data_IF_948556637302
#
_entry.id   IF_948556637302
#
_cell.length_a   1.000
_cell.length_b   1.000
_cell.length_c   1.000
_cell.angle_alpha   90.00
_cell.angle_beta   90.00
_cell.angle_gamma   90.00
#
_symmetry.space_group_name_H-M   'P 1'
#
loop_
_entity.id
_entity.type
_entity.pdbx_description
1 polymer ?
#
# COMPACT_ATOMS: atom_id res chain seq x y z
N UNK A 1 -7.80 -19.29 19.08
CA UNK A 1 -6.69 -18.89 19.68
C UNK A 1 -5.78 -17.82 19.24
N UNK A 2 -5.70 -17.41 20.35
CA UNK A 2 -4.82 -15.85 20.84
C UNK A 2 -4.08 -15.25 19.69
N UNK A 3 -4.58 -13.92 19.31
CA UNK A 3 -4.27 -13.25 18.41
C UNK A 3 -3.10 -12.97 19.21
N UNK A 4 -2.09 -12.48 18.62
CA UNK A 4 -0.78 -11.98 19.44
C UNK A 4 -1.41 -10.92 19.66
N UNK A 5 -0.68 -10.80 20.92
CA UNK A 5 -0.71 -9.11 21.49
C UNK A 5 0.40 -8.25 21.14
N UNK A 6 1.22 -8.75 20.25
CA UNK A 6 1.93 -7.82 19.56
C UNK A 6 1.01 -7.01 18.29
N UNK A 7 -0.04 -6.91 18.43
CA UNK A 7 -0.44 -6.12 17.04
C UNK A 7 -0.91 -4.53 17.74
N UNK A 8 -1.11 -4.55 19.15
CA UNK A 8 -1.31 -3.33 20.02
C UNK A 8 0.22 -2.67 19.84
N UNK A 9 1.81 -3.26 19.59
CA UNK A 9 2.73 -2.15 19.45
C UNK A 9 3.24 -1.78 18.38
N UNK A 10 2.74 -2.19 17.06
CA UNK A 10 2.99 -2.02 15.84
C UNK A 10 1.88 -1.59 15.13
N UNK A 11 0.57 -1.13 15.11
CA UNK A 11 -0.81 -0.46 14.79
C UNK A 11 -2.30 -0.10 15.66
N UNK A 12 -2.36 0.76 15.04
CA UNK A 12 -3.83 1.85 15.60
C UNK A 12 -4.35 0.48 15.69
N UNK A 13 -5.59 0.61 16.36
CA UNK A 13 -6.50 -0.79 16.85
C UNK A 13 -7.55 -0.31 15.96
N UNK A 14 -7.81 0.97 15.32
CA UNK A 14 -8.83 1.21 14.78
C UNK A 14 -8.32 1.08 13.13
N UNK A 15 -7.74 0.44 12.58
CA UNK A 15 -7.22 0.11 11.39
C UNK A 15 -7.57 -1.02 10.91
N UNK A 16 -8.28 -1.62 10.07
CA UNK A 16 -8.78 -2.61 9.56
C UNK A 16 -7.21 -3.69 8.72
N UNK A 17 -7.19 -5.01 9.04
CA UNK A 17 -5.75 -6.04 8.89
C UNK A 17 -6.57 -6.05 7.17
N UNK A 18 -5.66 -6.13 6.06
CA UNK A 18 -5.69 -7.47 5.72
C UNK A 18 -5.90 -9.05 5.27
N UNK A 19 -6.76 -9.57 4.89
CA UNK A 19 -6.73 -11.06 5.01
C UNK A 19 -6.14 -11.54 3.77
N UNK A 20 -4.31 -12.45 3.83
CA UNK A 20 -4.29 -12.47 2.59
C UNK A 20 -4.64 -14.40 2.63
N UNK A 21 -4.97 -14.78 1.14
CA UNK A 21 -4.87 -16.25 0.76
C UNK A 21 -4.13 -16.65 -0.37
N UNK A 22 -4.22 -17.79 -0.50
CA UNK A 22 -3.19 -18.74 -1.25
C UNK A 22 -3.88 -19.04 -2.32
N UNK A 23 -5.16 -18.84 -2.34
CA UNK A 23 -6.08 -19.30 -3.65
C UNK A 23 -7.54 -18.40 -3.81
N UNK A 24 -8.10 -18.55 -4.95
CA UNK A 24 -9.22 -17.50 -5.47
C UNK A 24 -10.62 -18.29 -4.47
N UNK A 25 -10.74 -18.83 -3.43
CA UNK A 25 -11.94 -19.95 -2.34
C UNK A 25 -11.67 -18.81 -1.54
N UNK A 26 -12.74 -17.94 -1.58
CA UNK A 26 -12.63 -16.78 -0.22
C UNK A 26 -13.81 -16.64 -0.44
N UNK A 27 -14.96 -17.94 -0.89
CA UNK A 27 -16.76 -17.12 -0.61
C UNK A 27 -17.25 -17.75 0.91
N UNK A 28 -16.49 -18.33 1.37
CA UNK A 28 -16.82 -18.85 2.94
C UNK A 28 -16.08 -17.55 4.28
N UNK A 29 -15.20 -16.74 3.47
CA UNK A 29 -14.59 -15.45 4.04
C UNK A 29 -15.87 -13.93 4.05
N UNK A 30 -16.30 -14.18 2.75
CA UNK A 30 -17.34 -13.00 2.71
C UNK A 30 -18.84 -14.06 2.61
N UNK A 31 -19.90 -12.57 2.13
CA UNK A 31 -21.08 -12.96 2.15
C UNK A 31 -21.61 -13.26 0.82
N UNK A 32 -20.84 -13.01 -0.26
CA UNK A 32 -20.88 -13.00 -1.81
C UNK A 32 -19.63 -12.39 -2.84
N UNK A 33 -19.28 -12.55 -3.69
CA UNK A 33 -18.51 -12.01 -4.58
C UNK A 33 -18.45 -11.58 -5.77
N UNK A 34 -19.17 -10.69 -6.00
CA UNK A 34 -19.81 -9.38 -7.11
C UNK A 34 -18.76 -10.26 -8.44
N UNK A 35 -19.60 -10.86 -9.77
CA UNK A 35 -18.69 -10.67 -10.83
C UNK A 35 -17.68 -10.00 -11.03
N UNK A 36 -17.69 -8.60 -11.03
CA UNK A 36 -16.88 -7.52 -11.57
C UNK A 36 -15.54 -7.70 -10.48
N UNK A 37 -15.73 -8.01 -9.02
CA UNK A 37 -14.88 -8.80 -8.32
C UNK A 37 -13.74 -9.85 -9.19
N UNK A 38 -14.73 -11.03 -9.29
CA UNK A 38 -14.07 -11.93 -10.19
C UNK A 38 -13.82 -12.19 -11.42
N UNK A 39 -13.88 -10.96 -12.30
CA UNK A 39 -13.01 -10.83 -13.27
C UNK A 39 -11.56 -9.92 -13.02
N UNK A 40 -12.08 -9.05 -11.84
CA UNK A 40 -10.76 -8.16 -11.23
C UNK A 40 -9.75 -9.27 -10.57
N UNK A 41 -10.14 -10.11 -10.01
CA UNK A 41 -9.16 -10.92 -9.40
C UNK A 41 -8.53 -12.10 -10.06
N UNK A 42 -9.35 -11.86 -11.46
CA UNK A 42 -9.20 -13.32 -12.85
C UNK A 42 -7.78 -12.61 -13.34
N UNK A 43 -7.83 -11.27 -13.37
CA UNK A 43 -7.14 -10.23 -13.95
C UNK A 43 -5.61 -10.45 -13.24
N UNK A 44 -5.60 -9.74 -12.16
CA UNK A 44 -4.91 -9.49 -11.21
C UNK A 44 -4.54 -10.09 -9.96
N UNK A 45 -5.27 -11.32 -9.76
CA UNK A 45 -4.68 -11.95 -8.70
C UNK A 45 -3.77 -13.05 -9.08
N UNK A 46 -2.65 -13.70 -8.29
CA UNK A 46 -1.80 -13.00 -7.15
C UNK A 46 -1.57 -11.67 -7.84
N UNK A 47 -1.60 -10.68 -7.18
CA UNK A 47 -1.06 -9.27 -7.13
C UNK A 47 -0.85 -8.40 -6.56
N UNK A 48 -0.68 -6.99 -6.76
CA UNK A 48 -0.67 -6.12 -5.56
C UNK A 48 -1.88 -5.33 -5.83
N UNK A 49 -3.31 -6.26 -6.01
CA UNK A 49 -3.89 -5.29 -5.05
C UNK A 49 -5.17 -6.13 -4.61
N UNK A 50 -6.25 -5.61 -3.65
CA UNK A 50 -6.55 -6.21 -2.14
C UNK A 50 -8.00 -5.26 -2.67
N UNK A 51 -9.55 -6.48 -2.40
CA UNK A 51 -10.54 -6.03 -3.10
C UNK A 51 -11.16 -6.30 -1.56
N UNK A 52 -12.22 -5.13 -0.91
CA UNK A 52 -13.05 -5.00 -0.45
C UNK A 52 -14.37 -5.67 -0.54
N UNK A 53 -14.67 -6.57 0.11
CA UNK A 53 -15.70 -7.13 0.52
C UNK A 53 -17.13 -7.32 1.65
N UNK A 54 -18.26 -7.58 1.72
CA UNK A 54 -18.77 -7.87 2.91
C UNK A 54 -18.04 -8.43 3.76
N UNK A 55 -17.88 -8.87 4.84
CA UNK A 55 -16.99 -9.99 5.43
C UNK A 55 -18.23 -10.69 6.08
N UNK A 56 -18.20 -11.86 5.89
CA UNK A 56 -18.36 -13.48 6.81
C UNK A 56 -19.15 -13.28 8.22
N UNK A 57 -19.37 -14.33 8.74
CA UNK A 57 -19.06 -14.77 10.65
C UNK A 57 -17.60 -14.92 11.06
N UNK A 58 -17.00 -15.58 10.17
CA UNK A 58 -15.72 -16.10 9.73
C UNK A 58 -14.44 -15.47 10.30
N UNK A 59 -14.97 -13.89 9.95
CA UNK A 59 -14.10 -12.84 10.16
C UNK A 59 -13.99 -12.13 11.37
N UNK A 60 -13.41 -12.35 12.12
CA UNK A 60 -12.99 -11.61 13.83
C UNK A 60 -13.35 -9.94 13.36
N UNK A 61 -14.13 -9.74 14.25
CA UNK A 61 -14.20 -8.01 14.47
C UNK A 61 -12.81 -7.09 14.61
N UNK A 62 -11.71 -7.77 15.60
CA UNK A 62 -10.51 -7.79 15.52
C UNK A 62 -9.48 -7.80 14.55
N UNK A 63 -10.50 -8.32 13.23
CA UNK A 63 -9.58 -8.64 12.06
C UNK A 63 -10.03 -6.73 11.21
N UNK A 64 -11.42 -6.83 11.41
CA UNK A 64 -11.79 -5.62 10.43
C UNK A 64 -12.12 -4.56 11.24
N UNK A 65 -11.56 -4.40 12.51
CA UNK A 65 -11.30 -3.10 13.21
C UNK A 65 -13.12 -2.77 13.18
N UNK A 66 -13.75 -3.77 14.06
CA UNK A 66 -14.94 -3.84 13.64
C UNK A 66 -16.06 -3.43 12.83
N UNK A 67 -15.51 -2.85 11.13
CA UNK A 67 -16.20 -2.65 10.14
C UNK A 67 -16.83 -4.40 9.49
N UNK A 68 -18.16 -3.82 8.80
CA UNK A 68 -18.95 -4.76 8.25
C UNK A 68 -18.00 -5.14 6.95
N UNK A 69 -17.31 -4.40 6.78
CA UNK A 69 -16.16 -5.38 5.69
C UNK A 69 -14.97 -5.87 5.79
N UNK A 70 -14.22 -6.94 5.01
CA UNK A 70 -12.86 -7.34 4.70
C UNK A 70 -12.39 -6.90 3.56
N UNK A 71 -10.86 -6.20 3.56
CA UNK A 71 -9.95 -6.53 2.29
C UNK A 71 -9.14 -7.19 2.03
N UNK A 72 -9.44 -8.51 1.22
CA UNK A 72 -8.36 -9.56 0.70
C UNK A 72 -7.48 -9.28 -0.03
N UNK A 73 -7.06 -9.98 -0.37
CA UNK A 73 -5.02 -10.48 -1.19
C UNK A 73 -5.16 -11.28 -1.49
N UNK A 74 -4.32 -12.10 -2.64
CA UNK A 74 -3.55 -12.74 -2.91
C UNK A 74 -2.35 -12.33 -3.45
N UNK A 75 -1.35 -12.54 -2.52
CA UNK A 75 0.01 -11.90 -2.49
C UNK A 75 0.94 -12.80 -4.06
N UNK A 76 1.90 -11.88 -4.62
CA UNK A 76 2.16 -12.51 -5.94
C UNK A 76 3.53 -13.49 -5.22
N UNK A 77 4.57 -13.21 -4.00
CA UNK A 77 4.95 -13.62 -3.45
C UNK A 77 4.85 -15.30 -3.21
N UNK A 78 5.45 -16.06 -3.83
CA UNK A 78 5.21 -17.65 -3.82
C UNK A 78 5.50 -17.82 -1.80
N UNK A 79 6.31 -16.94 -1.71
CA UNK A 79 7.08 -17.54 -0.01
C UNK A 79 5.41 -17.55 0.70
N UNK A 80 5.15 -16.03 0.78
CA UNK A 80 3.87 -15.74 1.65
C UNK A 80 2.93 -16.78 1.25
N UNK A 81 2.53 -17.27 -0.10
CA UNK A 81 1.65 -17.87 -0.27
C UNK A 81 1.60 -19.51 0.15
N UNK A 82 2.85 -19.83 -0.32
CA UNK A 82 3.27 -21.02 0.72
C UNK A 82 3.09 -20.83 2.60
N UNK A 83 3.38 -20.01 2.61
CA UNK A 83 2.84 -19.40 4.30
C UNK A 83 1.31 -19.94 4.67
N UNK A 84 1.08 -19.50 3.75
CA UNK A 84 -0.38 -19.56 3.75
C UNK A 84 -0.95 -21.08 3.84
N UNK A 85 -0.84 -21.46 2.57
CA UNK A 85 -0.63 -23.38 2.35
C UNK A 85 -0.24 -23.98 3.78
N UNK A 86 0.71 -23.94 4.45
CA UNK A 86 1.54 -24.58 5.37
C UNK A 86 0.76 -23.97 6.75
N UNK A 87 0.05 -22.78 6.63
CA UNK A 87 -0.78 -22.27 7.91
C UNK A 87 -2.06 -23.10 7.77
N UNK A 88 -2.74 -23.49 7.03
CA UNK A 88 -4.03 -24.33 6.59
C UNK A 88 -5.07 -23.38 6.74
N UNK A 89 -4.84 -21.62 6.70
CA UNK A 89 -5.79 -20.69 7.21
C UNK A 89 -5.09 -19.62 6.70
N UNK A 90 -6.30 -19.19 6.07
CA UNK A 90 -5.43 -17.50 6.09
C UNK A 90 -5.31 -16.55 6.56
N UNK A 91 -4.34 -15.68 6.13
CA UNK A 91 -3.19 -14.91 7.32
C UNK A 91 -3.35 -13.16 7.14
N UNK A 92 -4.23 -12.71 8.52
CA UNK A 92 -4.34 -11.40 8.25
C UNK A 92 -3.59 -10.55 9.12
N UNK A 93 -3.00 -9.92 8.18
CA UNK A 93 -1.46 -8.81 8.44
C UNK A 93 -1.43 -7.66 7.93
N UNK A 94 -0.66 -6.70 8.89
CA UNK A 94 -0.02 -5.58 8.40
C UNK A 94 0.76 -5.55 7.59
N UNK A 95 1.23 -4.30 7.04
CA UNK A 95 2.66 -4.05 6.80
C UNK A 95 3.78 -4.31 7.97
N UNK A 96 5.12 -4.93 7.36
CA UNK A 96 6.29 -5.59 8.47
C UNK A 96 7.10 -4.49 9.05
N UNK A 97 6.69 -3.25 9.54
CA UNK A 97 7.02 -1.87 10.29
C UNK A 97 6.52 -1.52 11.17
N UNK A 98 7.10 -0.78 12.47
CA UNK A 98 6.43 -0.04 13.09
C UNK A 98 5.66 1.25 12.26
N UNK A 99 4.81 1.20 13.33
CA UNK A 99 3.54 1.94 12.71
C UNK A 99 4.11 3.69 12.76
N UNK A 100 3.65 4.34 11.52
CA UNK A 100 4.32 5.82 10.81
C UNK A 100 5.57 5.85 10.34
N UNK A 101 6.26 4.67 10.27
CA UNK A 101 7.00 4.05 9.33
C UNK A 101 7.17 3.69 8.03
N UNK A 102 7.67 3.99 6.28
CA UNK A 102 7.41 3.21 5.36
C UNK A 102 6.96 1.78 5.10
N UNK A 103 6.43 1.44 4.45
CA UNK A 103 6.34 -0.47 4.40
C UNK A 103 7.60 -0.50 3.80
N UNK A 104 8.32 -1.73 4.20
CA UNK A 104 9.70 -2.53 3.96
C UNK A 104 9.51 -3.00 2.38
N UNK A 105 10.47 -2.95 1.73
CA UNK A 105 10.20 -3.01 0.45
C UNK A 105 11.74 -4.17 0.46
N UNK A 106 12.57 -4.36 1.60
CA UNK A 106 13.83 -5.47 1.75
C UNK A 106 13.67 -6.10 3.43
N UNK A 107 14.28 -7.33 3.60
CA UNK A 107 14.12 -7.81 4.59
C UNK A 107 14.97 -7.07 5.85
N UNK A 108 16.11 -6.44 5.16
CA UNK A 108 17.06 -5.04 6.05
C UNK A 108 16.39 -4.05 6.95
N UNK A 109 15.40 -3.97 6.05
CA UNK A 109 14.48 -3.04 6.95
C UNK A 109 13.39 -3.27 7.81
N UNK A 110 12.87 -4.74 7.34
CA UNK A 110 11.98 -4.92 8.63
C UNK A 110 12.80 -5.99 9.90
N UNK A 111 14.29 -6.06 9.75
CA UNK A 111 15.24 -6.52 10.40
C UNK A 111 15.36 -5.20 11.36
N UNK A 112 15.73 -4.01 10.65
CA UNK A 112 15.76 -2.79 11.49
C UNK A 112 14.52 -2.69 12.33
N UNK A 113 13.45 -2.93 11.86
CA UNK A 113 12.30 -2.34 13.24
C UNK A 113 11.69 -2.95 13.88
N UNK A 114 11.75 -4.71 13.51
CA UNK A 114 11.35 -5.24 14.11
C UNK A 114 12.52 -6.75 15.31
N UNK A 115 13.66 -6.76 14.82
CA UNK A 115 14.65 -7.30 15.69
C UNK A 115 14.73 -7.01 17.18
N UNK A 116 14.61 -8.01 18.10
CA UNK A 116 14.27 -8.10 19.17
C UNK A 116 12.92 -8.01 19.38
N UNK A 117 12.05 -7.58 18.67
CA UNK A 117 10.52 -7.43 18.95
C UNK A 117 9.56 -8.50 18.85
N UNK A 118 9.92 -9.28 17.60
CA UNK A 118 9.21 -10.99 17.35
C UNK A 118 10.51 -11.96 17.44
N UNK A 119 10.03 -12.86 17.05
CA UNK A 119 10.89 -14.38 17.25
C UNK A 119 11.39 -14.69 15.72
N UNK A 120 10.38 -13.98 14.78
CA UNK A 120 11.26 -14.99 13.32
C UNK A 120 10.57 -13.93 12.71
N UNK A 121 12.04 -13.30 11.48
CA UNK A 121 11.67 -12.95 10.46
C UNK A 121 11.96 -13.63 9.26
N UNK A 122 10.95 -13.95 8.38
CA UNK A 122 11.19 -14.79 6.96
C UNK A 122 11.33 -13.60 5.78
N UNK A 123 12.72 -13.91 5.33
CA UNK A 123 13.31 -13.00 4.31
C UNK A 123 12.26 -13.44 2.99
N UNK A 124 12.53 -12.71 2.19
CA UNK A 124 12.43 -13.14 0.50
C UNK A 124 13.53 -12.01 0.01
N UNK A 125 12.38 -12.04 -1.23
CA UNK A 125 13.56 -10.92 -2.28
C UNK A 125 13.06 -9.91 -1.95
N UNK A 126 13.82 -8.58 -3.07
CA UNK A 126 13.21 -7.44 -2.55
C UNK A 126 11.74 -7.34 -3.27
N UNK A 127 11.13 -6.54 -2.76
CA UNK A 127 9.88 -6.08 -3.53
C UNK A 127 10.14 -5.44 -4.57
N UNK A 128 9.38 -6.12 -5.60
CA UNK A 128 9.29 -5.51 -7.36
C UNK A 128 8.50 -4.19 -7.17
N UNK A 129 7.48 -4.41 -6.69
CA UNK A 129 6.75 -3.01 -6.50
C UNK A 129 6.86 -2.57 -5.13
N UNK A 130 7.25 -0.96 -5.24
CA UNK A 130 7.25 -0.22 -4.04
C UNK A 130 6.48 0.27 -3.45
N UNK A 131 5.11 0.01 -3.83
CA UNK A 131 4.10 0.44 -3.53
C UNK A 131 2.81 0.18 -3.12
N UNK A 132 1.90 0.08 -2.05
CA UNK A 132 0.73 -0.86 -1.02
C UNK A 132 -0.03 -1.17 -2.41
N UNK A 133 -0.25 -2.47 -2.06
CA UNK A 133 -1.41 -2.79 -3.16
C UNK A 133 -2.62 -1.42 -3.48
N UNK A 134 -2.92 -1.74 -4.62
CA UNK A 134 -4.26 -1.05 -4.93
C UNK A 134 -5.67 -1.24 -4.26
N UNK A 135 -6.57 -0.41 -3.50
CA UNK A 135 -7.80 -1.04 -3.17
C UNK A 135 -9.03 -0.90 -3.39
N UNK A 136 -9.44 -1.75 -3.75
CA UNK A 136 -10.77 -1.46 -4.37
C UNK A 136 -11.86 -1.57 -3.57
N UNK A 137 -13.06 -1.11 -3.13
CA UNK A 137 -14.38 -1.65 -2.85
C UNK A 137 -15.22 -1.88 -3.79
N UNK A 138 -15.41 -3.17 -3.88
CA UNK A 138 -16.54 -4.07 -4.36
C UNK A 138 -17.70 -4.24 -3.73
N UNK A 139 -17.96 -3.34 -2.84
CA UNK A 139 -19.21 -3.37 -1.80
C UNK A 139 -20.16 -2.40 -2.73
N UNK A 140 -19.91 -1.16 -3.14
CA UNK A 140 -20.30 -0.67 -4.52
C UNK A 140 -20.78 -0.89 -5.14
N UNK A 141 -21.62 -0.38 -6.19
CA UNK A 141 -22.13 -0.14 -7.65
C UNK A 141 -21.49 1.29 -8.46
N UNK A 142 -20.92 1.54 -9.09
CA UNK A 142 -19.54 0.77 -9.83
C UNK A 142 -18.53 0.53 -8.36
N UNK A 143 -18.25 0.13 -8.80
CA UNK A 143 -16.18 -0.70 -7.55
C UNK A 143 -15.91 0.84 -7.45
N UNK A 144 -15.40 1.58 -6.16
CA UNK A 144 -14.75 2.39 -6.17
C UNK A 144 -13.27 2.18 -5.90
N UNK A 145 -11.98 3.05 -6.08
CA UNK A 145 -10.59 2.93 -5.57
C UNK A 145 -10.34 3.68 -4.40
N UNK A 146 -10.10 3.08 -3.55
CA UNK A 146 -9.96 3.56 -1.82
C UNK A 146 -8.54 3.79 -1.56
N UNK A 147 -7.86 3.17 -2.51
CA UNK A 147 -5.93 3.52 -2.21
C UNK A 147 -5.68 3.04 -3.56
N UNK A 148 -5.20 4.38 -4.21
CA UNK A 148 -3.73 4.02 -5.34
C UNK A 148 -2.65 2.96 -5.00
N UNK A 149 -2.23 2.14 -5.93
CA UNK A 149 -1.21 1.66 -6.58
C UNK A 149 -0.94 1.30 -7.46
N UNK A 150 -0.09 0.06 -7.70
CA UNK A 150 0.66 -0.31 -8.57
C UNK A 150 -0.58 -0.85 -10.14
N UNK A 151 -1.73 -1.34 -9.38
CA UNK A 151 -2.87 -1.47 -10.58
C UNK A 151 -3.98 0.23 -10.66
N UNK A 152 -3.97 0.47 -11.81
CA UNK A 152 -4.04 1.90 -11.94
C UNK A 152 -5.55 2.43 -11.99
N UNK A 153 -6.24 3.38 -12.17
CA UNK A 153 -7.64 3.09 -12.63
C UNK A 153 -7.74 2.95 -13.88
N UNK A 154 -7.09 3.44 -14.95
CA UNK A 154 -6.81 3.06 -16.39
C UNK A 154 -7.01 1.38 -16.59
N UNK A 155 -6.25 0.81 -15.95
CA UNK A 155 -6.16 -1.03 -15.70
C UNK A 155 -7.42 -1.59 -15.60
N UNK A 156 -7.95 -0.57 -14.11
CA UNK A 156 -9.50 -1.44 -14.24
C UNK A 156 -10.59 -0.82 -14.98
N UNK A 157 -10.54 0.23 -15.37
CA UNK A 157 -11.60 0.38 -16.71
C UNK A 157 -11.66 -0.04 -17.72
N UNK A 158 -10.43 -0.88 -17.82
CA UNK A 158 -10.22 -1.98 -18.98
C UNK A 158 -11.77 -3.13 -18.68
N UNK A 159 -11.74 -3.07 -17.75
CA UNK A 159 -13.02 -4.10 -16.80
C UNK A 159 -14.43 -3.37 -16.77
N UNK A 160 -14.61 -2.65 -16.07
CA UNK A 160 -15.39 -1.64 -15.74
C UNK A 160 -14.81 -0.51 -16.37
N UNK A 161 -15.50 0.59 -17.08
CA UNK A 161 -15.38 1.82 -17.62
C UNK A 161 -15.73 2.87 -16.16
N UNK A 162 -16.98 2.29 -15.65
CA UNK A 162 -17.24 2.93 -14.58
C UNK A 162 -16.82 3.48 -13.00
N UNK A 163 -15.86 2.48 -13.25
CA UNK A 163 -14.74 1.79 -12.10
C UNK A 163 -14.35 4.29 -11.74
N UNK A 164 -13.94 4.37 -10.64
CA UNK A 164 -13.57 5.60 -10.06
C UNK A 164 -12.95 5.80 -8.82
N UNK A 165 -12.11 6.53 -8.69
CA UNK A 165 -11.70 6.77 -7.74
C UNK A 165 -12.38 7.48 -6.49
N UNK A 166 -12.72 7.45 -4.96
CA UNK A 166 -13.10 7.50 -4.37
C UNK A 166 -12.74 9.04 -3.94
N UNK A 167 -13.70 9.90 -3.61
CA UNK A 167 -13.26 11.70 -3.41
C UNK A 167 -12.38 11.90 -1.82
N UNK A 168 -12.88 10.71 -1.31
CA UNK A 168 -12.40 11.01 0.06
C UNK A 168 -10.72 10.25 0.11
N UNK A 169 -10.54 10.22 -0.72
CA UNK A 169 -8.45 9.93 -1.08
C UNK A 169 -8.08 11.74 -1.11
N UNK A 170 -8.93 12.63 -1.65
CA UNK A 170 -8.25 13.82 -2.56
C UNK A 170 -8.39 14.70 -1.11
N UNK A 171 -9.37 14.26 0.07
CA UNK A 171 -9.60 15.12 1.28
C UNK A 171 -9.14 14.79 2.52
N UNK A 172 -8.14 15.86 3.66
CA UNK A 172 -8.11 15.22 4.86
C UNK A 172 -8.82 14.69 5.21
N UNK A 173 -8.84 13.86 6.22
CA UNK A 173 -9.81 13.03 7.26
C UNK A 173 -10.73 14.00 8.21
N UNK A 174 -11.27 14.06 8.42
CA UNK A 174 -12.64 14.32 9.70
C UNK A 174 -12.09 14.09 11.04
N UNK A 175 -11.69 14.69 12.26
CA UNK A 175 -11.82 13.79 13.21
C UNK A 175 -12.08 12.45 13.25
N UNK A 176 -13.52 12.56 13.19
CA UNK A 176 -14.64 11.39 13.61
C UNK A 176 -14.33 10.33 11.84
N UNK A 177 -13.51 10.68 11.20
CA UNK A 177 -13.84 9.62 9.68
C UNK A 177 -13.11 7.92 10.57
N UNK A 178 -14.12 6.78 10.05
CA UNK A 178 -13.69 5.47 10.09
C UNK A 178 -13.15 5.18 8.93
N UNK A 179 -12.20 4.07 8.80
CA UNK A 179 -11.32 4.55 7.75
C UNK A 179 -11.97 2.96 7.54
N UNK A 180 -12.48 2.99 5.85
CA UNK A 180 -13.23 1.76 5.05
C UNK A 180 -11.83 0.98 4.78
N UNK A 181 -10.61 1.44 4.57
CA UNK A 181 -9.70 0.70 4.08
C UNK A 181 -8.38 0.85 5.22
N UNK A 182 -7.25 0.38 5.40
CA UNK A 182 -5.66 0.69 5.35
C UNK A 182 -5.68 1.51 4.69
N UNK A 183 -4.77 2.65 5.75
CA UNK A 183 -4.18 3.89 4.94
C UNK A 183 -5.10 5.14 4.87
N UNK A 184 -6.29 5.00 5.12
CA UNK A 184 -7.20 5.95 4.89
C UNK A 184 -6.96 7.41 6.42
N UNK A 185 -6.87 6.62 7.57
CA UNK A 185 -6.96 7.56 8.48
C UNK A 185 -5.85 8.41 9.41
N UNK A 186 -4.31 7.60 8.82
CA UNK A 186 -3.10 8.12 9.48
C UNK A 186 -2.61 8.51 8.40
N UNK A 187 -1.19 9.63 8.56
CA UNK A 187 -0.32 9.91 7.73
C UNK A 187 0.65 9.21 7.82
N UNK A 188 0.21 7.97 6.94
CA UNK A 188 1.45 7.03 6.46
C UNK A 188 2.46 7.11 6.02
N UNK A 189 3.10 6.60 5.98
CA UNK A 189 4.19 6.78 5.07
C UNK A 189 5.49 8.21 5.35
N UNK A 190 5.32 9.02 5.77
CA UNK A 190 5.72 9.97 6.16
C UNK A 190 7.44 10.41 5.97
N UNK A 191 8.62 10.37 5.30
CA UNK A 191 9.51 10.82 5.57
C UNK A 191 9.98 11.61 6.24
N UNK A 192 10.96 11.02 7.31
CA UNK A 192 11.46 12.31 8.53
C UNK A 192 12.24 13.60 7.84
N UNK A 193 12.56 13.31 6.40
CA UNK A 193 12.85 14.78 5.77
C UNK A 193 11.15 15.41 5.32
N UNK A 194 11.17 16.97 5.26
CA UNK A 194 10.38 17.28 4.71
C UNK A 194 9.87 17.25 3.17
N UNK A 195 9.29 16.45 2.40
CA UNK A 195 8.89 16.39 0.95
C UNK A 195 8.33 17.54 0.38
N UNK A 196 8.87 18.42 -0.46
CA UNK A 196 8.37 19.54 -1.53
C UNK A 196 8.08 18.81 -2.80
N UNK A 197 6.95 18.56 -3.88
CA UNK A 197 6.77 18.32 -4.76
C UNK A 197 6.76 19.74 -6.11
N UNK A 198 7.28 20.07 -6.71
CA UNK A 198 7.55 21.24 -7.56
C UNK A 198 7.27 20.55 -8.95
N UNK A 199 6.18 20.90 -9.30
CA UNK A 199 5.13 20.46 -11.01
C UNK A 199 4.83 21.56 -11.67
N UNK A 200 4.75 21.65 -12.96
CA UNK A 200 4.51 22.22 -13.92
C UNK A 200 5.45 21.92 -15.23
N UNK A 201 5.66 23.22 -16.01
CA UNK A 201 6.69 22.88 -17.00
C UNK A 201 8.05 22.56 -16.85
N UNK A 202 8.58 21.89 -17.49
CA UNK A 202 9.53 20.85 -17.41
C UNK A 202 11.08 21.83 -16.60
N UNK A 203 11.16 22.73 -17.98
CA UNK A 203 12.43 23.54 -17.61
C UNK A 203 12.23 24.82 -16.21
N UNK A 204 11.03 25.25 -15.68
CA UNK A 204 10.61 25.98 -14.84
C UNK A 204 10.73 24.95 -13.77
N UNK A 205 10.47 23.68 -13.48
CA UNK A 205 10.60 22.90 -12.63
C UNK A 205 12.07 22.49 -12.65
N UNK A 206 13.05 22.62 -13.31
CA UNK A 206 14.30 22.57 -13.19
C UNK A 206 15.18 23.60 -12.43
N UNK A 207 14.61 24.64 -13.32
CA UNK A 207 15.18 25.78 -12.23
C UNK A 207 14.91 26.34 -11.41
N UNK A 208 13.51 26.12 -10.96
CA UNK A 208 13.35 26.38 -9.34
C UNK A 208 13.41 25.29 -8.47
N UNK A 209 13.77 24.27 -8.74
CA UNK A 209 14.73 23.17 -7.97
C UNK A 209 15.76 23.64 -7.65
N UNK A 210 16.33 24.04 -9.16
CA UNK A 210 17.97 24.52 -9.04
C UNK A 210 18.20 25.92 -7.82
N UNK A 211 17.20 26.74 -8.17
CA UNK A 211 17.18 27.69 -6.84
C UNK A 211 16.89 27.26 -5.44
N UNK A 212 16.08 26.48 -5.08
CA UNK A 212 15.57 25.69 -3.98
C UNK A 212 17.27 25.38 -3.48
N UNK A 213 17.54 24.21 -4.51
CA UNK A 213 18.81 23.88 -4.23
C UNK A 213 20.08 25.03 -3.27
N UNK A 214 20.44 26.06 -4.16
CA UNK A 214 21.15 27.23 -4.28
C UNK A 214 20.99 28.15 -2.76
N UNK A 215 19.79 28.16 -2.48
CA UNK A 215 19.31 29.25 -1.42
C UNK A 215 19.62 28.54 -0.08
N UNK A 216 19.58 26.79 -0.34
CA UNK A 216 19.77 26.46 0.56
C UNK A 216 21.52 25.50 1.10
N UNK A 217 21.97 25.73 0.19
CA UNK A 217 23.19 25.19 0.22
C UNK A 217 24.51 25.70 1.55
N UNK A 218 24.52 24.83 2.42
CA UNK A 218 25.59 25.22 3.28
C UNK A 218 24.53 24.63 4.81
N UNK A 219 23.48 24.97 4.71
CA UNK A 219 22.59 24.64 5.92
C UNK A 219 21.42 23.62 5.75
N UNK A 220 21.58 23.05 4.91
CA UNK A 220 20.69 21.79 4.95
C UNK A 220 21.02 20.91 3.83
N UNK A 221 20.89 19.78 4.36
CA UNK A 221 20.81 18.41 3.33
C UNK A 221 19.85 18.09 2.42
N UNK A 222 19.96 18.04 0.84
CA UNK A 222 19.21 18.08 0.54
C UNK A 222 19.17 16.71 -0.96
N UNK A 223 17.99 16.40 -0.79
CA UNK A 223 18.60 15.03 -1.77
C UNK A 223 16.66 15.77 -2.91
N UNK A 224 17.42 15.47 -4.27
CA UNK A 224 16.59 15.63 -5.13
C UNK A 224 16.05 14.22 -5.79
N UNK A 225 14.68 13.73 -6.12
CA UNK A 225 14.33 12.48 -6.72
C UNK A 225 13.71 13.01 -7.63
N UNK A 226 14.51 12.42 -8.80
CA UNK A 226 14.48 12.85 -10.22
C UNK A 226 13.91 11.58 -11.16
N UNK A 227 13.58 11.79 -12.28
CA UNK A 227 13.85 10.67 -13.61
C UNK A 227 14.98 10.93 -13.94
N UNK A 228 15.59 9.87 -14.70
CA UNK A 228 16.79 9.28 -16.00
C UNK A 228 16.95 10.70 -16.99
N UNK A 229 15.43 11.01 -17.65
CA UNK A 229 15.69 11.98 -18.02
C UNK A 229 16.34 13.29 -17.66
N UNK A 230 15.95 13.93 -16.81
CA UNK A 230 16.18 14.99 -15.50
C UNK A 230 17.00 15.06 -14.52
N UNK A 231 17.78 13.97 -14.13
CA UNK A 231 18.63 13.51 -12.89
C UNK A 231 20.03 14.39 -13.76
N UNK A 232 20.71 14.55 -14.63
CA UNK A 232 22.18 15.69 -14.85
C UNK A 232 21.29 16.85 -14.94
N UNK A 233 20.27 17.47 -14.99
CA UNK A 233 20.12 18.87 -15.05
C UNK A 233 19.81 19.33 -13.64
N UNK A 234 20.41 18.72 -12.39
CA UNK A 234 20.12 19.02 -10.89
C UNK A 234 21.46 19.12 -10.56
N UNK A 235 21.74 20.69 -10.05
CA UNK A 235 22.87 20.71 -9.09
C UNK A 235 22.50 20.36 -7.61
N UNK A 236 23.35 18.76 -7.31
CA UNK A 236 23.24 18.15 -5.89
C UNK A 236 24.57 17.78 -5.64
N UNK A 237 24.99 18.04 -4.10
CA UNK A 237 26.55 17.48 -3.97
C UNK A 237 26.13 15.79 -3.82
N UNK A 238 24.64 14.97 -3.71
CA UNK A 238 24.51 13.59 -3.50
C UNK A 238 23.43 12.83 -4.41
N UNK A 239 23.66 12.60 -5.54
CA UNK A 239 22.73 11.73 -6.45
C UNK A 239 22.40 10.16 -5.49
N UNK A 240 21.17 10.41 -5.02
CA UNK A 240 20.55 9.19 -4.41
C UNK A 240 18.97 9.16 -5.48
N UNK A 241 19.45 8.64 -6.99
CA UNK A 241 18.15 8.10 -7.68
C UNK A 241 17.97 6.37 -7.50
N UNK A 242 17.01 6.64 -8.07
CA UNK A 242 16.02 5.29 -8.69
C UNK A 242 14.83 5.56 -8.25
N UNK A 243 13.95 6.16 -9.12
CA UNK A 243 12.69 5.85 -9.37
C UNK A 243 12.87 5.52 -10.92
N UNK A 244 12.83 4.04 -10.78
CA UNK A 244 12.33 3.82 -12.20
C UNK A 244 11.00 3.91 -12.71
N UNK A 245 11.02 4.51 -13.63
CA UNK A 245 9.55 5.46 -13.90
C UNK A 245 8.60 3.70 -14.57
N UNK A 246 8.05 3.43 -13.78
CA UNK A 246 6.48 2.40 -13.99
C UNK A 246 6.02 2.63 -15.33
N UNK A 247 6.56 1.85 -16.59
CA UNK A 247 5.47 1.31 -17.59
C UNK A 247 5.96 2.47 -18.66
N UNK A 248 6.86 1.92 -19.79
CA UNK A 248 6.73 2.34 -21.14
C UNK A 248 5.30 1.65 -21.32
N UNK A 249 4.47 2.21 -22.34
CA UNK A 249 3.39 1.84 -22.74
C UNK A 249 3.50 0.20 -23.82
#
# INVERSE_FOLDING_TARGET
RTLFPYTTLFRSQDNPLIVHVANCNIENLVKEVPNIANEIMSKYWPGPITLIFNKSELIPDTTSAGLKTVGIRMPSSIIARKLIEAAGTPIAAPSANISGRPSPTEVESCIEDLSGKIEYILGGEKSQIGLESTIVDCTCNPPCILRPGAITLEMLKEIDDRIYIDKSIMSKPKKDFKPRAPGMKYRHYAPKAPVKIISGDIEKTIAKINEIVQTNMGNKKIGIIATDETKDKYRSEEHTSELQSPIRS
#
